data_IF_097170163675
#
_entry.id   IF_097170163675
#
_cell.length_a   1.000
_cell.length_b   1.000
_cell.length_c   1.000
_cell.angle_alpha   90.00
_cell.angle_beta   90.00
_cell.angle_gamma   90.00
#
_symmetry.space_group_name_H-M   'P 1'
#
loop_
_entity.id
_entity.type
_entity.pdbx_description
1 polymer ?
#
# COMPACT_ATOMS: atom_id res chain seq x y z
N UNK A 1 -2.00 6.79 -30.51
CA UNK A 1 -0.92 8.21 -30.68
C UNK A 1 -1.07 8.98 -29.32
N UNK A 2 -1.96 9.09 -28.73
CA UNK A 2 -2.01 9.85 -27.03
C UNK A 2 -1.16 9.19 -25.92
N UNK A 3 -1.43 8.20 -25.97
CA UNK A 3 -0.25 6.98 -24.93
C UNK A 3 0.83 7.10 -25.03
N UNK A 4 1.47 7.50 -26.29
CA UNK A 4 3.14 7.79 -26.73
C UNK A 4 3.47 8.82 -26.24
N UNK A 5 2.40 10.08 -26.99
CA UNK A 5 3.03 11.41 -26.09
C UNK A 5 3.31 11.87 -24.88
N UNK A 6 1.85 10.69 -23.89
CA UNK A 6 2.51 11.47 -22.47
C UNK A 6 3.43 10.30 -22.50
N UNK A 7 3.42 9.50 -22.64
CA UNK A 7 5.23 9.19 -22.47
C UNK A 7 6.49 9.64 -22.79
N UNK A 8 6.28 10.50 -23.85
CA UNK A 8 7.59 11.35 -23.94
C UNK A 8 7.23 12.98 -22.59
N UNK A 9 5.83 12.88 -22.42
CA UNK A 9 5.92 14.01 -21.63
C UNK A 9 6.28 13.38 -19.75
N UNK A 10 6.13 12.41 -19.83
CA UNK A 10 6.38 11.56 -18.23
C UNK A 10 7.87 11.73 -17.76
N UNK A 11 8.68 11.36 -19.38
CA UNK A 11 10.63 11.09 -19.28
C UNK A 11 10.74 12.65 -18.46
N UNK A 12 9.62 13.93 -18.98
CA UNK A 12 10.18 14.68 -18.86
C UNK A 12 9.91 15.54 -17.21
N UNK A 13 9.11 15.01 -16.62
CA UNK A 13 8.56 15.18 -15.53
C UNK A 13 7.22 16.04 -15.12
N UNK A 14 6.69 15.95 -16.60
CA UNK A 14 5.45 16.64 -16.24
C UNK A 14 3.86 15.89 -16.01
N UNK A 15 3.38 17.13 -15.21
CA UNK A 15 2.06 16.47 -14.21
C UNK A 15 1.42 16.23 -16.20
N UNK A 16 0.73 14.88 -16.12
CA UNK A 16 -0.15 14.80 -16.81
C UNK A 16 -1.15 14.08 -15.99
N UNK A 17 -3.07 13.98 -16.14
CA UNK A 17 -3.93 13.72 -15.22
C UNK A 17 -4.64 13.17 -16.29
N UNK A 18 -4.91 11.81 -15.95
CA UNK A 18 -5.68 11.31 -17.19
C UNK A 18 -7.13 10.63 -16.29
N UNK A 19 -8.13 11.45 -15.77
CA UNK A 19 -9.39 11.09 -15.39
C UNK A 19 -9.18 10.58 -13.81
N UNK A 20 -8.20 11.34 -13.57
CA UNK A 20 -7.69 11.95 -11.70
C UNK A 20 -7.10 10.85 -11.37
N UNK A 21 -6.02 10.41 -12.72
CA UNK A 21 -4.96 9.36 -12.19
C UNK A 21 -3.93 10.48 -12.12
N UNK A 22 -2.79 10.56 -11.69
CA UNK A 22 -1.22 10.90 -11.86
C UNK A 22 -0.01 10.25 -12.35
N UNK A 23 0.75 10.86 -12.56
CA UNK A 23 2.22 10.02 -12.85
C UNK A 23 3.01 10.17 -11.83
N UNK A 24 3.64 8.95 -11.54
CA UNK A 24 4.34 9.02 -10.13
C UNK A 24 5.85 9.94 -10.78
N UNK A 25 6.13 10.55 -9.48
CA UNK A 25 7.71 10.86 -9.60
C UNK A 25 8.42 9.45 -8.34
N UNK A 26 8.80 8.44 -9.13
CA UNK A 26 9.83 7.32 -8.62
C UNK A 26 11.34 8.43 -8.58
N UNK A 27 11.46 8.07 -7.30
CA UNK A 27 12.86 8.32 -6.89
C UNK A 27 13.89 7.50 -6.39
N UNK A 28 14.72 6.62 -7.18
CA UNK A 28 15.27 5.54 -6.61
C UNK A 28 16.18 5.61 -5.46
N UNK A 29 16.61 6.69 -5.31
CA UNK A 29 17.45 7.31 -4.12
C UNK A 29 16.33 7.72 -2.64
N UNK A 30 14.98 7.95 -3.19
CA UNK A 30 14.04 8.68 -2.02
C UNK A 30 13.75 7.60 -1.00
N UNK A 31 13.26 7.82 -0.07
CA UNK A 31 12.80 6.91 1.22
C UNK A 31 11.31 7.67 1.65
N UNK A 32 10.69 8.35 0.94
CA UNK A 32 9.43 8.54 1.34
C UNK A 32 8.48 7.74 0.08
N UNK A 33 7.14 7.61 0.61
CA UNK A 33 6.26 7.59 0.39
C UNK A 33 4.96 8.26 0.77
N UNK A 34 4.54 9.42 -0.26
CA UNK A 34 3.88 10.08 -0.05
C UNK A 34 2.88 10.74 -1.48
N UNK A 35 1.51 9.89 -0.56
CA UNK A 35 0.10 9.83 -1.54
C UNK A 35 -0.33 11.00 -1.44
N UNK A 36 -1.01 11.60 -2.24
CA UNK A 36 -2.65 13.01 -1.60
C UNK A 36 -3.58 12.25 -2.46
N UNK A 37 -4.73 12.29 -2.03
CA UNK A 37 -6.00 11.65 -2.82
C UNK A 37 -5.75 10.64 -3.30
N UNK A 38 -5.47 9.06 -2.53
CA UNK A 38 -4.92 8.11 -2.83
C UNK A 38 -6.19 7.17 -3.20
N UNK A 39 -6.63 6.18 -3.78
CA UNK A 39 -7.98 5.93 -3.64
C UNK A 39 -7.38 4.49 -4.22
N UNK A 40 -8.47 3.50 -3.50
CA UNK A 40 -7.98 2.07 -3.50
C UNK A 40 -7.98 1.60 -5.24
N UNK A 41 -7.48 1.30 -5.79
CA UNK A 41 -7.81 0.74 -7.10
C UNK A 41 -8.77 0.29 -7.95
N UNK A 42 -8.88 -1.13 -6.79
CA UNK A 42 -10.21 -1.96 -7.35
C UNK A 42 -11.80 -0.91 -6.69
N UNK A 43 -11.89 -1.25 -5.53
CA UNK A 43 -13.07 -0.54 -4.84
C UNK A 43 -13.64 0.54 -5.45
N UNK A 44 -12.90 1.58 -5.77
CA UNK A 44 -12.97 2.67 -6.55
C UNK A 44 -14.05 2.75 -8.17
N UNK A 45 -13.90 1.28 -8.49
CA UNK A 45 -14.08 0.99 -9.69
C UNK A 45 -15.43 0.54 -9.85
N UNK A 46 -15.83 -0.23 -8.56
CA UNK A 46 -17.13 -1.45 -8.06
C UNK A 46 -17.98 -0.37 -8.15
N UNK A 47 -19.32 -0.99 -9.18
CA UNK A 47 -20.57 -0.72 -9.21
C UNK A 47 -21.43 -0.60 -8.22
N UNK A 48 -21.69 0.57 -7.78
CA UNK A 48 -22.37 1.54 -6.34
C UNK A 48 -21.89 1.69 -5.21
N UNK A 49 -20.26 2.00 -5.26
CA UNK A 49 -19.73 2.80 -4.48
C UNK A 49 -19.81 4.10 -4.89
N UNK A 50 -20.80 5.01 -4.53
CA UNK A 50 -21.28 5.99 -5.02
C UNK A 50 -20.12 7.34 -4.56
N UNK A 51 -19.32 7.02 -3.55
CA UNK A 51 -17.80 8.01 -3.43
C UNK A 51 -16.64 7.33 -2.66
N UNK A 52 -16.19 7.36 -3.17
CA UNK A 52 -14.98 6.06 -2.56
C UNK A 52 -13.91 7.49 -2.15
N UNK A 53 -13.96 7.79 -0.77
CA UNK A 53 -13.09 8.90 0.15
C UNK A 53 -11.58 8.50 -0.04
N UNK A 54 -11.41 9.71 -0.74
CA UNK A 54 -10.07 9.30 -0.95
C UNK A 54 -9.02 9.85 0.11
N UNK A 55 -7.66 9.40 0.52
CA UNK A 55 -7.07 9.43 1.47
C UNK A 55 -5.80 9.69 1.39
N UNK A 56 -5.04 10.56 1.75
CA UNK A 56 -3.47 11.28 2.11
C UNK A 56 -2.88 9.85 2.91
N UNK A 57 -1.44 9.79 2.55
CA UNK A 57 -0.58 8.70 3.18
C UNK A 57 0.62 9.17 2.85
N UNK A 58 1.70 9.42 3.76
CA UNK A 58 2.86 9.72 4.21
C UNK A 58 3.74 8.67 5.43
N UNK A 59 4.75 8.23 4.79
CA UNK A 59 5.67 7.79 5.32
C UNK A 59 7.18 8.14 4.99
N UNK A 60 7.99 8.28 5.91
CA UNK A 60 9.32 9.09 5.49
C UNK A 60 10.59 8.71 6.84
N UNK A 61 11.83 8.05 6.76
CA UNK A 61 12.51 7.98 7.45
C UNK A 61 12.78 9.17 8.44
N UNK A 62 12.45 10.34 8.21
CA UNK A 62 12.88 11.39 8.92
C UNK A 62 11.28 11.86 10.08
N UNK A 63 10.28 11.58 9.93
CA UNK A 63 9.25 11.97 10.11
C UNK A 63 8.29 10.70 10.82
N UNK A 64 8.57 9.45 10.11
CA UNK A 64 7.70 8.00 10.65
C UNK A 64 8.31 6.97 9.55
N UNK A 65 8.73 6.21 10.27
CA UNK A 65 9.18 4.86 10.02
C UNK A 65 8.02 3.98 10.37
N UNK A 66 6.71 4.04 11.17
CA UNK A 66 6.04 3.06 11.65
C UNK A 66 4.68 3.63 12.19
N UNK A 67 3.58 3.60 10.87
CA UNK A 67 2.53 3.97 11.02
C UNK A 67 1.14 3.27 11.66
N UNK A 68 0.54 4.04 12.88
CA UNK A 68 -0.29 2.63 14.02
C UNK A 68 -1.23 3.34 13.39
N UNK A 69 -2.37 2.50 12.78
CA UNK A 69 -3.75 2.87 12.50
C UNK A 69 -5.18 1.94 13.55
N UNK A 70 -5.70 3.06 14.06
CA UNK A 70 -6.18 2.59 15.32
C UNK A 70 -8.02 2.95 14.96
N UNK A 71 -8.83 2.41 15.53
CA UNK A 71 -10.21 2.92 15.53
C UNK A 71 -11.06 1.52 15.25
N UNK A 72 -12.21 1.57 15.26
CA UNK A 72 -13.28 1.26 15.10
C UNK A 72 -13.45 -0.26 13.99
N UNK A 73 -13.84 -1.46 14.17
CA UNK A 73 -14.11 -2.08 12.74
C UNK A 73 -14.39 -1.65 12.29
N UNK A 74 -14.13 -2.18 10.79
CA UNK A 74 -15.41 -0.79 9.70
C UNK A 74 -14.75 -0.05 8.86
N UNK A 75 -14.23 0.71 10.15
CA UNK A 75 -13.71 2.13 10.02
C UNK A 75 -12.55 2.25 8.75
N UNK A 76 -13.09 0.95 7.69
CA UNK A 76 -11.72 1.32 6.46
C UNK A 76 -9.92 1.16 6.66
N UNK A 77 -9.55 0.95 7.41
CA UNK A 77 -8.47 0.36 8.48
C UNK A 77 -7.85 -0.38 7.21
N UNK A 78 -8.34 -1.50 6.99
CA UNK A 78 -7.56 -2.82 6.43
C UNK A 78 -7.59 -1.82 4.95
N UNK A 79 -8.45 -0.98 4.40
CA UNK A 79 -8.89 -0.45 2.94
C UNK A 79 -7.53 0.59 2.67
N UNK A 80 -7.76 1.60 3.58
CA UNK A 80 -6.16 2.35 3.29
C UNK A 80 -5.23 1.56 3.34
N UNK A 81 -4.71 0.05 4.23
CA UNK A 81 -3.50 0.10 4.37
C UNK A 81 -3.09 -0.69 2.98
N UNK A 82 -4.22 -1.60 2.68
CA UNK A 82 -3.96 -2.24 1.25
C UNK A 82 -3.81 -1.22 0.20
N UNK A 83 -4.82 -0.09 0.09
CA UNK A 83 -4.41 1.08 -1.04
C UNK A 83 -3.28 1.30 -1.04
N UNK A 84 -2.29 1.91 0.21
CA UNK A 84 -1.17 2.23 0.13
C UNK A 84 -0.17 1.26 -0.72
N UNK A 85 -0.22 0.01 -0.30
CA UNK A 85 0.60 -1.07 -0.71
C UNK A 85 0.41 -0.81 -2.19
N UNK A 86 -0.94 -1.32 -2.79
CA UNK A 86 -1.42 -1.10 -4.48
C UNK A 86 -0.67 0.12 -5.02
N UNK A 87 -1.03 0.87 -4.36
CA UNK A 87 -0.36 2.04 -5.39
C UNK A 87 1.38 2.48 -5.19
N UNK A 88 1.59 1.28 -4.29
CA UNK A 88 3.25 1.52 -4.07
C UNK A 88 3.46 0.38 -5.31
N UNK A 89 3.00 -0.41 -5.17
CA UNK A 89 3.27 -2.07 -6.10
C UNK A 89 2.39 -0.97 -7.81
N UNK A 90 1.81 -0.13 -8.00
CA UNK A 90 1.73 0.21 -9.69
C UNK A 90 2.44 1.30 -9.87
N UNK A 91 3.23 1.63 -9.12
CA UNK A 91 4.05 3.09 -9.35
C UNK A 91 4.88 2.09 -9.69
N UNK A 92 6.19 1.21 -9.00
CA UNK A 92 7.23 0.70 -9.59
C UNK A 92 6.56 -0.05 -10.89
N UNK A 93 6.18 -1.31 -10.45
CA UNK A 93 5.43 -1.73 -12.37
C UNK A 93 5.55 -0.36 -13.57
N UNK A 94 5.48 1.02 -13.16
CA UNK A 94 5.44 2.15 -14.02
C UNK A 94 4.00 2.52 -14.59
N UNK A 95 3.18 1.99 -14.19
CA UNK A 95 1.76 2.30 -14.28
C UNK A 95 1.07 3.66 -13.79
N UNK A 96 -0.08 4.43 -14.32
CA UNK A 96 -0.29 5.17 -13.35
C UNK A 96 -0.85 4.91 -12.16
N UNK A 97 -0.83 5.89 -11.40
CA UNK A 97 -1.78 5.73 -10.06
C UNK A 97 -3.04 6.25 -9.93
N UNK A 98 -4.45 5.92 -8.86
CA UNK A 98 -5.14 6.26 -8.53
C UNK A 98 -5.02 7.48 -7.49
N UNK A 99 -4.28 8.30 -8.00
CA UNK A 99 -3.85 9.41 -6.49
C UNK A 99 -4.06 11.12 -7.18
N UNK A 100 -4.53 11.95 -6.82
CA UNK A 100 -4.02 13.36 -7.32
C UNK A 100 -2.42 14.10 -7.36
N UNK A 101 -1.58 12.92 -6.31
CA UNK A 101 0.07 13.65 -6.41
C UNK A 101 0.47 12.11 -5.72
N UNK A 102 1.43 11.81 -6.23
CA UNK A 102 2.06 10.60 -5.54
C UNK A 102 4.04 10.36 -5.81
N UNK A 103 4.19 10.50 -5.01
CA UNK A 103 6.23 10.53 -4.60
C UNK A 103 6.47 9.03 -3.87
N UNK A 104 7.06 8.04 -4.67
CA UNK A 104 7.42 6.98 -3.98
C UNK A 104 8.75 7.08 -4.11
N UNK A 105 9.36 6.40 -3.04
CA UNK A 105 10.40 6.26 -2.94
C UNK A 105 10.56 4.54 -3.64
N UNK A 106 12.04 3.99 -4.16
CA UNK A 106 11.84 2.65 -4.22
C UNK A 106 12.00 1.94 -3.36
N UNK A 107 10.90 0.71 -3.34
CA UNK A 107 10.89 -0.24 -2.20
C UNK A 107 11.44 -1.62 -2.57
N UNK A 108 12.57 -2.40 -1.94
CA UNK A 108 12.84 -3.81 -2.38
C UNK A 108 11.48 -4.62 -2.61
N UNK A 109 11.05 -4.60 -1.44
CA UNK A 109 10.11 -5.87 -1.10
C UNK A 109 8.87 -5.33 -0.03
N UNK A 110 7.86 -5.66 -0.66
CA UNK A 110 6.68 -5.61 -0.28
C UNK A 110 5.94 -6.68 0.74
N UNK A 111 5.81 -6.74 2.09
CA UNK A 111 5.36 -7.99 2.79
C UNK A 111 4.06 -7.26 3.50
N UNK A 112 3.23 -8.53 3.68
CA UNK A 112 1.98 -8.20 3.97
C UNK A 112 1.32 -9.21 4.97
N UNK A 113 1.07 -9.05 6.03
CA UNK A 113 -0.17 -10.12 6.72
C UNK A 113 -1.17 -9.19 6.93
N UNK A 114 -1.68 -9.54 6.30
CA UNK A 114 -3.73 -9.23 6.29
C UNK A 114 -4.44 -10.30 6.89
N UNK A 115 -5.10 -10.38 7.81
CA UNK A 115 -6.15 -11.28 8.17
C UNK A 115 -6.64 -11.68 7.12
N UNK A 116 -6.69 -13.01 6.51
CA UNK A 116 -7.33 -14.24 5.86
C UNK A 116 -8.36 -14.84 6.76
N UNK A 117 -9.18 -14.84 6.38
CA UNK A 117 -10.70 -16.15 6.66
C UNK A 117 -10.05 -17.71 7.06
N UNK A 118 -10.21 -18.50 7.88
CA UNK A 118 -9.31 -19.18 8.73
C UNK A 118 -9.07 -20.77 7.98
N UNK A 119 -7.84 -20.82 7.45
CA UNK A 119 -7.30 -21.96 6.80
C UNK A 119 -7.19 -23.22 7.67
N UNK A 120 -8.28 -23.98 8.36
CA UNK A 120 -8.64 -24.91 9.56
C UNK A 120 -7.76 -25.89 8.97
N UNK A 121 -7.26 -26.63 7.70
CA UNK A 121 -6.95 -27.55 7.11
C UNK A 121 -5.56 -28.09 7.92
N UNK A 122 -4.44 -27.65 8.32
CA UNK A 122 -3.03 -27.83 8.49
C UNK A 122 -2.47 -28.50 9.51
N UNK A 123 -3.51 -28.56 11.08
CA UNK A 123 -3.19 -29.02 12.15
C UNK A 123 -2.25 -28.29 12.71
N UNK A 124 -1.82 -27.49 12.70
CA UNK A 124 -1.02 -26.13 13.38
C UNK A 124 -2.08 -24.71 13.93
N UNK A 125 -1.91 -24.58 14.90
CA UNK A 125 -2.42 -23.26 14.92
C UNK A 125 -2.83 -22.36 14.53
N UNK A 126 -3.71 -21.31 14.40
CA UNK A 126 -3.94 -20.03 13.45
C UNK A 126 -2.75 -19.15 13.76
N UNK A 127 -2.47 -19.30 15.32
CA UNK A 127 -1.43 -17.59 15.78
C UNK A 127 0.01 -18.67 15.67
N UNK A 128 0.46 -19.99 15.80
CA UNK A 128 1.77 -20.61 15.39
C UNK A 128 2.04 -19.94 13.96
N UNK A 129 1.09 -20.53 12.34
CA UNK A 129 1.11 -19.86 11.50
C UNK A 129 1.72 -18.45 11.38
N UNK A 130 0.33 -17.81 12.30
CA UNK A 130 0.86 -16.24 11.65
C UNK A 130 2.27 -15.93 12.39
N UNK A 131 2.71 -16.62 13.34
CA UNK A 131 4.38 -16.06 14.25
C UNK A 131 5.61 -16.83 13.25
N UNK A 132 4.93 -17.58 12.19
CA UNK A 132 6.15 -18.09 11.17
C UNK A 132 5.64 -17.08 10.13
N UNK A 133 4.84 -16.34 9.84
CA UNK A 133 4.61 -15.28 8.83
C UNK A 133 5.67 -14.21 9.07
N UNK A 134 5.18 -14.11 10.27
CA UNK A 134 5.93 -12.61 11.24
C UNK A 134 7.30 -12.95 11.04
N UNK A 135 8.15 -14.09 11.91
CA UNK A 135 9.15 -14.23 11.95
C UNK A 135 9.78 -14.08 10.35
N UNK A 136 8.99 -14.76 8.84
CA UNK A 136 9.88 -14.40 8.09
C UNK A 136 9.86 -13.32 7.36
N UNK A 137 8.47 -12.03 7.47
CA UNK A 137 8.96 -10.78 7.37
C UNK A 137 10.24 -10.35 8.07
N UNK A 138 10.27 -11.09 9.02
CA UNK A 138 11.36 -9.96 10.35
C UNK A 138 13.05 -10.35 9.57
N UNK A 139 12.60 -11.80 9.43
CA UNK A 139 14.33 -12.01 8.67
C UNK A 139 14.86 -11.98 7.12
N UNK A 140 13.50 -11.87 6.23
CA UNK A 140 13.86 -10.74 5.05
C UNK A 140 13.59 -9.74 4.98
N UNK A 141 13.11 -8.48 5.90
CA UNK A 141 12.93 -7.13 5.39
C UNK A 141 14.07 -6.76 5.79
N UNK A 142 14.45 -5.52 4.21
CA UNK A 142 15.58 -4.79 4.68
C UNK A 142 15.26 -3.38 4.76
N UNK A 143 15.92 -2.64 5.29
CA UNK A 143 15.44 -0.61 5.39
C UNK A 143 14.56 -0.34 4.38
N UNK A 144 14.88 -0.51 3.20
CA UNK A 144 13.88 -0.58 2.09
C UNK A 144 12.22 -1.19 1.65
N UNK A 145 12.03 -2.15 2.37
CA UNK A 145 11.08 -2.63 2.46
C UNK A 145 9.76 -2.31 3.13
N UNK A 146 9.24 -2.09 2.42
CA UNK A 146 7.36 -1.80 2.60
C UNK A 146 6.99 -2.99 3.59
N UNK A 147 6.35 -3.05 5.27
CA UNK A 147 5.25 -4.06 5.52
C UNK A 147 4.17 -3.30 6.13
N UNK A 148 3.30 -4.41 5.50
CA UNK A 148 1.74 -4.09 6.07
C UNK A 148 1.93 -5.23 6.85
N UNK A 149 0.47 -4.68 7.89
CA UNK A 149 0.39 -5.86 8.97
C UNK A 149 -1.11 -5.30 9.70
N UNK A 150 -2.37 -6.10 9.38
CA UNK A 150 -3.18 -5.75 9.62
C UNK A 150 -4.10 -7.01 10.71
N UNK A 151 -4.56 -6.97 11.62
CA UNK A 151 -4.70 -7.22 12.88
C UNK A 151 -4.14 -8.80 13.78
N UNK A 152 -2.62 -8.58 13.55
CA UNK A 152 -1.90 -8.84 14.30
C UNK A 152 -2.34 -9.10 15.81
N UNK A 153 -2.03 -10.38 16.03
CA UNK A 153 -2.52 -10.87 17.76
C UNK A 153 -3.86 -11.24 17.97
N UNK A 154 -4.85 -11.65 17.28
CA UNK A 154 -5.84 -12.09 17.12
C UNK A 154 -6.35 -13.25 17.83
N UNK A 155 -5.46 -14.52 17.43
CA UNK A 155 -5.16 -15.28 18.07
C UNK A 155 -5.35 -16.08 19.54
N UNK A 156 -4.94 -14.92 20.29
CA UNK A 156 -3.88 -15.80 21.51
C UNK A 156 -5.13 -14.73 23.20
N UNK A 157 -4.65 -15.02 23.74
CA UNK A 157 -4.79 -14.59 25.66
C UNK A 157 -4.02 -12.91 25.98
N UNK A 158 -5.08 -11.97 25.76
CA UNK A 158 -4.58 -10.85 25.82
C UNK A 158 -3.56 -10.59 27.01
N UNK A 159 -3.35 -12.00 27.60
CA UNK A 159 -1.84 -11.75 28.70
C UNK A 159 -0.87 -13.06 28.63
#
# INVERSE_FOLDING_TARGET
>A
MRAVEDRKRVAEGKRVDVGGRCIIKTKDDGDEIAIVDGRHPVIERMPGTDAFVPNDSRMDRAGGLVTILTGPNMAGKSTYIRQTALIVLLAQIGSFVPAAEARIGVVDRVFTRIGSADDIGRGASTFMVEMVEIANILNNASERSLVVLDEVGRGTSTF
#
